data_IF_772843839784
#
_entry.id   IF_772843839784
#
_cell.length_a   1.000
_cell.length_b   1.000
_cell.length_c   1.000
_cell.angle_alpha   90.00
_cell.angle_beta   90.00
_cell.angle_gamma   90.00
#
_symmetry.space_group_name_H-M   'P 1'
#
loop_
_entity.id
_entity.type
_entity.pdbx_description
1 polymer ?
#
# COMPACT_ATOMS: atom_id res chain seq x y z
N UNK A 1 -10.99 15.50 72.52
CA UNK A 1 -10.77 16.30 72.15
C UNK A 1 -11.76 17.19 71.30
N UNK A 2 -12.54 18.18 71.02
CA UNK A 2 -13.76 18.50 70.00
C UNK A 2 -14.61 17.50 69.40
N UNK A 3 -15.90 17.73 70.35
CA UNK A 3 -16.98 18.05 69.67
C UNK A 3 -17.95 17.61 68.74
N UNK A 4 -19.11 16.64 68.78
CA UNK A 4 -20.32 17.16 68.66
C UNK A 4 -21.04 18.19 67.96
N UNK A 5 -21.98 17.84 67.15
CA UNK A 5 -23.74 17.78 67.52
C UNK A 5 -24.45 17.30 66.44
N UNK A 6 -25.36 16.38 66.83
CA UNK A 6 -27.05 16.40 67.51
C UNK A 6 -27.73 16.79 66.19
N UNK A 7 -28.89 15.96 66.43
CA UNK A 7 -30.43 16.12 66.66
C UNK A 7 -30.87 17.37 65.96
N UNK A 8 -32.28 16.95 65.49
CA UNK A 8 -33.40 16.25 65.61
C UNK A 8 -34.57 16.45 64.63
N UNK A 9 -35.26 14.98 64.72
CA UNK A 9 -36.76 14.89 65.30
C UNK A 9 -37.92 15.75 64.75
N UNK A 10 -38.96 15.09 64.13
CA UNK A 10 -39.99 14.60 63.98
C UNK A 10 -41.16 16.23 63.38
N UNK A 11 -42.34 15.75 63.00
CA UNK A 11 -44.17 16.18 62.91
C UNK A 11 -44.20 16.88 62.03
N UNK A 12 -45.41 17.17 61.83
CA UNK A 12 -46.34 16.53 60.89
C UNK A 12 -47.68 17.22 61.01
N UNK A 13 -48.39 17.00 59.39
CA UNK A 13 -49.65 17.46 59.38
C UNK A 13 -50.11 18.96 58.85
N UNK A 14 -50.91 19.67 58.71
CA UNK A 14 -52.44 18.83 58.11
C UNK A 14 -52.80 19.02 56.24
N UNK A 15 -53.99 18.03 56.13
CA UNK A 15 -55.22 18.37 56.36
C UNK A 15 -56.07 19.01 55.27
N UNK A 16 -57.32 18.14 54.65
CA UNK A 16 -58.55 18.76 54.00
C UNK A 16 -58.29 19.97 53.03
N UNK A 17 -59.01 20.41 51.67
CA UNK A 17 -60.25 19.25 51.25
C UNK A 17 -60.29 20.33 49.63
N UNK A 18 -61.25 20.11 48.97
CA UNK A 18 -62.20 19.30 48.64
C UNK A 18 -63.38 19.55 47.09
N UNK A 19 -63.54 18.70 46.57
CA UNK A 19 -64.59 18.61 45.74
C UNK A 19 -64.29 19.21 44.15
N UNK A 20 -64.70 19.48 43.04
CA UNK A 20 -65.13 18.04 42.23
C UNK A 20 -64.71 18.04 40.69
N UNK A 21 -64.89 17.50 39.52
CA UNK A 21 -66.08 16.72 39.38
C UNK A 21 -65.13 15.58 38.40
N UNK A 22 -66.28 14.27 38.09
CA UNK A 22 -65.99 13.23 37.25
C UNK A 22 -66.84 12.69 36.12
N UNK A 23 -66.62 11.86 35.31
CA UNK A 23 -67.07 11.65 33.70
C UNK A 23 -66.80 12.62 32.89
N UNK A 24 -66.00 11.72 31.56
CA UNK A 24 -66.16 10.80 31.01
C UNK A 24 -64.83 11.01 29.94
N UNK A 25 -64.06 9.71 29.90
CA UNK A 25 -64.51 8.96 28.59
C UNK A 25 -63.64 7.83 28.22
N UNK A 26 -64.15 6.23 27.99
CA UNK A 26 -62.72 5.25 27.35
C UNK A 26 -62.17 5.72 26.47
N UNK A 27 -60.79 5.31 26.30
CA UNK A 27 -60.11 4.36 25.34
C UNK A 27 -60.75 5.08 24.17
N UNK A 28 -59.58 5.39 23.35
CA UNK A 28 -59.01 5.11 21.70
C UNK A 28 -58.12 5.59 21.21
N UNK A 29 -57.18 4.94 20.64
CA UNK A 29 -55.83 5.38 20.27
C UNK A 29 -55.32 6.81 19.39
N UNK A 30 -54.80 7.37 20.57
CA UNK A 30 -54.09 9.00 20.08
C UNK A 30 -53.09 8.53 19.01
N UNK A 31 -52.75 8.98 18.00
CA UNK A 31 -52.01 9.30 16.97
C UNK A 31 -51.04 8.37 16.32
N UNK A 32 -51.70 7.18 15.26
CA UNK A 32 -50.83 6.59 14.61
C UNK A 32 -49.90 7.05 13.69
N UNK A 33 -49.84 8.22 13.46
CA UNK A 33 -49.15 9.56 12.62
C UNK A 33 -47.56 9.35 13.27
N UNK A 34 -47.15 8.99 14.64
CA UNK A 34 -45.78 9.27 15.23
C UNK A 34 -44.89 8.13 14.92
N UNK A 35 -45.58 6.55 15.44
CA UNK A 35 -45.11 6.03 15.67
C UNK A 35 -43.87 5.51 14.26
N UNK A 36 -44.74 5.70 12.53
CA UNK A 36 -44.27 5.04 11.04
C UNK A 36 -42.80 5.87 10.74
N UNK A 37 -42.80 7.45 11.39
CA UNK A 37 -41.50 7.72 11.21
C UNK A 37 -40.60 7.27 12.03
N UNK A 38 -40.44 6.85 13.19
CA UNK A 38 -38.93 6.26 13.83
C UNK A 38 -38.90 4.84 13.11
N UNK A 39 -39.92 3.80 13.15
CA UNK A 39 -39.79 2.71 12.15
C UNK A 39 -38.63 2.81 10.64
N UNK A 40 -38.70 4.05 9.89
CA UNK A 40 -37.95 3.94 8.94
C UNK A 40 -36.95 4.56 8.94
N UNK A 41 -36.09 5.28 9.70
CA UNK A 41 -34.85 5.37 10.44
C UNK A 41 -34.13 4.90 11.43
N UNK A 42 -34.63 3.84 11.93
CA UNK A 42 -34.59 2.39 12.53
C UNK A 42 -33.94 1.76 11.72
N UNK A 43 -34.38 1.33 10.45
CA UNK A 43 -34.98 0.66 9.60
C UNK A 43 -33.67 1.10 8.49
N UNK A 44 -33.40 2.19 8.32
CA UNK A 44 -31.99 2.48 7.29
C UNK A 44 -30.88 2.94 7.95
N UNK A 45 -31.12 2.32 9.47
CA UNK A 45 -29.54 2.18 10.35
C UNK A 45 -28.97 1.16 10.41
N UNK A 46 -29.66 0.28 10.39
CA UNK A 46 -29.46 -1.16 10.07
C UNK A 46 -29.69 -1.36 8.52
N UNK A 47 -29.13 -1.37 7.48
CA UNK A 47 -28.50 -1.45 6.33
C UNK A 47 -27.04 -0.61 6.02
N UNK A 48 -26.66 -0.09 7.11
CA UNK A 48 -24.65 -0.01 7.24
C UNK A 48 -24.51 -1.08 7.57
N UNK A 49 -24.65 -2.52 6.99
CA UNK A 49 -23.74 -3.37 6.82
C UNK A 49 -22.64 -2.59 6.15
N UNK A 50 -21.49 -2.93 6.45
CA UNK A 50 -20.24 -2.76 6.95
C UNK A 50 -19.95 -3.39 5.56
N UNK A 51 -20.39 -3.06 4.30
CA UNK A 51 -19.20 -2.75 2.96
C UNK A 51 -18.56 -2.02 3.08
N UNK A 52 -16.92 -2.17 3.76
CA UNK A 52 -15.74 -1.94 3.66
C UNK A 52 -16.06 -2.12 2.20
N UNK A 53 -15.24 -0.74 1.65
CA UNK A 53 -14.83 -1.13 0.12
C UNK A 53 -13.67 -2.10 0.36
N UNK A 54 -13.96 -3.25 -0.55
CA UNK A 54 -13.05 -3.88 -0.70
C UNK A 54 -11.89 -3.24 -2.01
N UNK A 55 -10.73 -2.46 -1.07
CA UNK A 55 -9.74 -1.82 -1.66
C UNK A 55 -9.40 -3.04 -2.11
N UNK A 56 -10.12 -3.22 -3.83
CA UNK A 56 -9.15 -3.82 -4.66
C UNK A 56 -8.15 -2.67 -4.32
N UNK A 57 -6.91 -2.65 -3.75
CA UNK A 57 -5.66 -2.26 -4.23
C UNK A 57 -5.47 -3.08 -5.88
N UNK A 58 -5.67 -1.93 -6.53
CA UNK A 58 -5.19 -2.56 -7.95
C UNK A 58 -3.96 -2.88 -8.06
N UNK A 59 -3.62 -4.11 -8.27
CA UNK A 59 -2.87 -5.40 -7.56
C UNK A 59 -1.43 -4.46 -8.97
N UNK A 60 -0.50 -4.45 -8.07
CA UNK A 60 0.36 -3.79 -9.27
C UNK A 60 1.40 -4.54 -9.17
N UNK A 61 0.61 -5.55 -10.30
CA UNK A 61 1.17 -6.67 -10.59
C UNK A 61 2.35 -6.14 -12.36
N UNK A 62 3.30 -5.45 -12.25
CA UNK A 62 4.33 -5.37 -12.84
C UNK A 62 5.43 -6.92 -12.77
N UNK A 63 5.20 -7.16 -14.16
CA UNK A 63 5.90 -8.54 -14.16
C UNK A 63 7.40 -7.82 -14.93
N UNK A 64 8.24 -8.61 -14.11
CA UNK A 64 9.45 -8.74 -14.90
C UNK A 64 9.97 -8.79 -16.58
N UNK A 65 8.97 -9.72 -16.99
CA UNK A 65 8.70 -10.15 -19.04
C UNK A 65 8.39 -8.54 -19.04
N UNK A 66 7.26 -8.05 -18.97
CA UNK A 66 6.75 -6.76 -19.64
C UNK A 66 7.87 -5.74 -19.35
N UNK A 67 8.76 -5.57 -18.07
CA UNK A 67 9.45 -4.48 -18.15
C UNK A 67 10.58 -4.61 -19.50
N UNK A 68 11.10 -6.29 -19.38
CA UNK A 68 12.34 -6.85 -20.79
C UNK A 68 11.39 -5.93 -22.19
N UNK A 69 10.27 -6.47 -22.26
CA UNK A 69 9.48 -6.11 -23.43
C UNK A 69 9.79 -4.46 -23.75
N UNK A 70 9.09 -3.36 -22.86
CA UNK A 70 9.26 -1.96 -22.79
C UNK A 70 10.54 -1.86 -23.07
N UNK A 71 11.55 -1.90 -22.48
CA UNK A 71 12.79 -1.60 -22.32
C UNK A 71 13.89 -2.58 -23.95
N UNK A 72 13.30 -3.64 -24.14
CA UNK A 72 13.61 -3.90 -25.67
C UNK A 72 12.72 -3.11 -26.50
N UNK A 73 11.61 -2.85 -26.84
CA UNK A 73 10.76 -1.71 -27.41
C UNK A 73 11.79 -0.24 -27.79
N UNK A 74 11.99 0.50 -26.24
CA UNK A 74 13.04 1.62 -26.71
C UNK A 74 13.89 1.39 -27.11
N UNK A 75 14.82 0.37 -26.88
CA UNK A 75 15.87 -0.29 -27.75
C UNK A 75 15.51 -0.09 -29.26
N UNK A 76 14.57 -1.00 -29.77
CA UNK A 76 14.19 -0.86 -31.11
C UNK A 76 13.81 0.09 -31.48
N UNK A 77 13.17 1.17 -31.25
CA UNK A 77 13.10 2.67 -31.44
C UNK A 77 14.20 3.87 -31.42
N UNK A 78 15.35 2.90 -31.30
CA UNK A 78 16.87 3.81 -30.79
C UNK A 78 17.92 3.12 -32.09
N UNK A 79 16.88 1.70 -32.95
CA UNK A 79 18.47 1.07 -33.76
C UNK A 79 18.91 0.42 -33.42
N UNK A 80 18.77 -0.29 -31.53
CA UNK A 80 19.59 -1.55 -30.85
C UNK A 80 19.12 -2.54 -31.08
N UNK A 81 20.08 -3.83 -30.93
CA UNK A 81 19.69 -4.67 -30.58
C UNK A 81 18.97 -5.14 -29.32
N UNK A 82 17.81 -6.30 -29.63
CA UNK A 82 17.47 -6.83 -28.06
C UNK A 82 18.85 -6.72 -27.08
N UNK A 83 17.93 -7.00 -25.83
CA UNK A 83 18.72 -7.94 -24.64
C UNK A 83 17.82 -9.01 -24.55
N UNK A 84 18.75 -10.38 -24.33
CA UNK A 84 18.34 -11.36 -24.22
C UNK A 84 18.23 -11.53 -22.87
N UNK A 85 17.42 -11.81 -22.29
CA UNK A 85 16.85 -12.11 -20.95
C UNK A 85 17.62 -13.59 -20.35
N UNK A 86 18.31 -13.23 -19.10
CA UNK A 86 19.76 -13.58 -18.03
C UNK A 86 18.81 -14.23 -17.22
N UNK A 87 18.81 -15.57 -16.68
CA UNK A 87 18.62 -15.72 -15.43
C UNK A 87 19.17 -15.75 -14.21
N UNK A 88 20.40 -15.44 -14.50
CA UNK A 88 22.06 -15.38 -13.87
C UNK A 88 22.04 -13.76 -13.47
N UNK A 89 21.28 -12.81 -14.45
CA UNK A 89 21.33 -11.44 -13.93
C UNK A 89 20.15 -11.27 -13.57
N UNK A 90 18.74 -12.35 -13.74
CA UNK A 90 17.59 -12.17 -13.02
C UNK A 90 17.91 -12.39 -11.27
N UNK A 91 18.75 -13.37 -11.12
CA UNK A 91 18.87 -13.99 -9.56
C UNK A 91 19.79 -12.84 -8.86
N UNK A 92 20.84 -12.24 -9.75
CA UNK A 92 21.31 -11.23 -9.31
C UNK A 92 20.56 -9.69 -8.98
N UNK A 93 19.53 -9.40 -9.51
CA UNK A 93 18.48 -8.30 -9.66
C UNK A 93 17.37 -8.81 -8.44
N UNK A 94 17.41 -10.14 -8.48
CA UNK A 94 16.09 -10.71 -7.06
C UNK A 94 17.52 -10.29 -5.85
N UNK A 95 18.46 -10.93 -5.84
CA UNK A 95 19.25 -10.53 -4.42
C UNK A 95 19.53 -9.29 -4.03
N UNK A 96 19.66 -8.40 -5.14
CA UNK A 96 19.45 -6.73 -5.42
C UNK A 96 18.51 -6.52 -4.37
N UNK A 97 17.16 -6.39 -4.69
CA UNK A 97 16.09 -6.29 -4.55
C UNK A 97 15.82 -6.82 -3.13
N UNK A 98 15.80 -8.06 -2.58
CA UNK A 98 16.06 -8.73 -1.46
C UNK A 98 16.88 -7.92 -0.49
N UNK A 99 18.22 -7.36 -0.82
CA UNK A 99 19.46 -6.76 0.37
C UNK A 99 18.22 -4.94 0.11
N UNK A 100 17.79 -4.48 -0.56
CA UNK A 100 17.27 -3.26 -0.94
C UNK A 100 16.42 -2.93 0.82
N UNK A 101 15.45 -4.02 0.05
CA UNK A 101 14.33 -4.43 1.57
C UNK A 101 14.28 -4.51 2.83
N UNK A 102 15.59 -5.53 2.55
CA UNK A 102 15.95 -6.20 4.11
C UNK A 102 17.03 -5.60 4.75
N UNK A 103 17.48 -4.32 4.51
CA UNK A 103 18.49 -3.44 4.87
C UNK A 103 17.86 -2.02 4.95
N UNK A 104 16.76 -1.87 4.45
CA UNK A 104 16.22 -0.86 4.00
C UNK A 104 16.70 0.58 3.36
N UNK A 105 17.46 0.34 2.48
CA UNK A 105 18.05 1.43 1.94
C UNK A 105 17.92 1.10 0.32
N UNK A 106 18.07 2.40 -0.17
CA UNK A 106 17.80 2.72 -2.00
C UNK A 106 18.71 3.44 -2.57
N UNK A 107 19.65 2.83 -2.45
CA UNK A 107 21.29 3.20 -3.28
C UNK A 107 21.83 1.43 -4.07
N UNK A 108 22.78 2.10 -4.93
CA UNK A 108 23.60 0.93 -5.54
C UNK A 108 24.62 0.24 -5.03
N UNK A 109 25.18 1.23 -4.01
CA UNK A 109 25.94 0.45 -3.32
C UNK A 109 25.12 -0.10 -1.58
N UNK A 110 25.37 -1.25 -1.44
CA UNK A 110 24.44 -1.59 0.17
C UNK A 110 25.46 -1.04 1.38
N UNK A 111 24.49 -0.23 2.53
CA UNK A 111 25.25 -0.15 3.96
C UNK A 111 26.47 -1.20 4.43
N UNK A 112 26.42 -2.54 3.85
CA UNK A 112 27.41 -3.05 4.08
C UNK A 112 28.72 -3.28 3.42
N UNK A 113 28.46 -2.37 2.33
CA UNK A 113 29.35 -2.37 1.55
C UNK A 113 29.56 -3.10 -0.01
N UNK A 114 27.99 -3.68 0.04
CA UNK A 114 28.41 -4.62 -1.31
C UNK A 114 27.39 -3.71 -2.63
N UNK A 115 28.55 -3.87 -3.98
CA UNK A 115 28.39 -3.20 -4.90
C UNK A 115 27.46 -3.91 -5.97
N UNK A 116 26.45 -3.37 -7.00
CA UNK A 116 25.96 -4.48 -7.62
C UNK A 116 26.85 -5.64 -8.67
N UNK A 117 27.80 -5.47 -8.75
CA UNK A 117 28.34 -6.50 -9.54
C UNK A 117 28.93 -7.69 -8.63
N UNK A 118 28.75 -7.86 -7.35
CA UNK A 118 28.86 -8.63 -6.16
C UNK A 118 27.67 -9.45 -6.35
N UNK A 119 26.58 -8.95 -6.72
CA UNK A 119 25.03 -9.64 -6.68
C UNK A 119 25.42 -10.65 -7.99
N UNK A 120 25.83 -9.71 -9.11
CA UNK A 120 25.99 -10.30 -10.81
C UNK A 120 27.29 -11.45 -10.82
N UNK A 121 28.68 -11.48 -9.80
CA UNK A 121 29.28 -12.09 -9.46
C UNK A 121 28.78 -13.51 -8.53
N UNK A 122 27.98 -13.27 -7.49
CA UNK A 122 27.68 -14.46 -6.84
C UNK A 122 26.25 -15.31 -7.58
N UNK A 123 25.82 -14.72 -8.35
CA UNK A 123 24.78 -15.35 -9.39
C UNK A 123 25.52 -16.08 -10.61
N UNK A 124 27.21 -16.30 -10.63
CA UNK A 124 28.21 -16.89 -11.33
C UNK A 124 28.03 -16.50 -13.05
N UNK A 125 27.52 -14.77 -12.67
CA UNK A 125 27.41 -14.29 -14.12
C UNK A 125 29.07 -13.61 -14.38
N UNK A 126 30.26 -14.09 -15.05
CA UNK A 126 30.98 -13.35 -15.75
C UNK A 126 30.90 -12.43 -16.69
N UNK A 127 31.53 -11.47 -16.28
CA UNK A 127 31.48 -10.34 -17.17
C UNK A 127 32.43 -9.31 -17.94
N UNK A 128 32.20 -8.65 -18.81
CA UNK A 128 33.19 -7.98 -19.41
C UNK A 128 33.00 -6.19 -19.23
N UNK A 129 30.98 -5.85 -19.21
CA UNK A 129 30.88 -4.83 -18.97
C UNK A 129 29.31 -5.56 -18.08
N UNK A 130 28.84 -3.86 -17.56
CA UNK A 130 27.81 -4.69 -16.38
C UNK A 130 26.93 -3.07 -16.19
N UNK A 131 26.00 -3.11 -15.63
CA UNK A 131 25.37 -1.67 -15.07
C UNK A 131 24.11 -2.04 -14.44
N UNK A 132 23.55 -1.42 -13.37
CA UNK A 132 22.45 -1.29 -12.90
C UNK A 132 21.16 -0.31 -12.78
N UNK A 133 20.17 -0.57 -12.98
CA UNK A 133 19.07 0.63 -12.53
C UNK A 133 17.88 -0.13 -11.97
N UNK A 134 17.34 1.32 -11.03
CA UNK A 134 16.44 0.87 -9.55
C UNK A 134 15.34 2.13 -9.75
N UNK A 135 14.33 1.13 -9.55
CA UNK A 135 13.17 1.79 -9.33
C UNK A 135 12.00 1.27 -8.25
N UNK A 136 11.17 2.27 -7.69
CA UNK A 136 10.22 2.15 -5.82
C UNK A 136 8.97 2.21 -6.57
N UNK A 137 8.01 1.35 -6.17
CA UNK A 137 6.57 1.55 -6.34
C UNK A 137 5.65 2.00 -7.82
N UNK A 138 6.38 1.70 -9.06
CA UNK A 138 5.50 1.69 -9.53
C UNK A 138 4.92 -0.12 -10.11
N UNK A 139 3.68 0.59 -11.42
CA UNK A 139 2.53 -0.68 -11.10
C UNK A 139 2.67 -0.89 -12.94
N UNK A 140 3.47 -0.05 -13.57
CA UNK A 140 3.24 -0.41 -15.19
C UNK A 140 4.96 -0.46 -15.53
N UNK A 141 5.20 -0.90 -16.75
CA UNK A 141 6.18 -0.99 -17.16
C UNK A 141 6.54 0.52 -17.94
N UNK A 142 5.56 0.53 -19.64
CA UNK A 142 5.86 1.92 -19.97
C UNK A 142 6.23 2.93 -19.05
N UNK A 143 5.48 2.97 -18.03
CA UNK A 143 5.94 4.54 -17.28
C UNK A 143 7.24 4.48 -15.89
N UNK A 144 7.14 2.96 -16.18
CA UNK A 144 8.75 2.79 -15.31
C UNK A 144 10.45 2.80 -16.65
N UNK A 145 10.11 2.40 -17.69
CA UNK A 145 10.85 2.49 -18.76
C UNK A 145 10.84 4.03 -19.16
N UNK A 146 9.83 4.42 -19.41
CA UNK A 146 9.54 6.22 -19.57
C UNK A 146 10.34 6.90 -18.93
N UNK A 147 10.21 7.16 -17.09
CA UNK A 147 11.21 7.33 -16.49
C UNK A 147 12.37 7.23 -16.42
N UNK A 148 12.97 6.08 -16.56
CA UNK A 148 14.31 5.60 -16.98
C UNK A 148 14.56 6.61 -18.02
N UNK A 149 14.35 6.21 -19.56
CA UNK A 149 14.28 7.36 -20.37
C UNK A 149 14.57 8.59 -20.26
N UNK A 150 14.44 9.15 -19.31
CA UNK A 150 14.00 10.78 -18.88
C UNK A 150 15.10 11.10 -17.37
N UNK A 151 15.34 9.77 -17.09
CA UNK A 151 16.67 10.06 -15.92
C UNK A 151 18.02 10.03 -17.14
N UNK A 152 19.17 10.74 -17.13
CA UNK A 152 20.24 10.77 -18.04
C UNK A 152 21.64 9.45 -17.89
N UNK A 153 21.67 8.78 -16.62
CA UNK A 153 22.10 8.26 -15.77
C UNK A 153 21.01 6.90 -16.33
N UNK A 154 19.89 6.63 -15.99
CA UNK A 154 19.24 5.46 -16.41
C UNK A 154 19.06 5.18 -17.60
N UNK A 155 19.10 6.16 -18.51
CA UNK A 155 18.60 6.29 -20.50
C UNK A 155 20.19 5.81 -20.69
N UNK A 156 21.41 5.94 -20.17
CA UNK A 156 22.91 5.41 -20.59
C UNK A 156 22.73 3.94 -20.46
N UNK A 157 22.40 3.31 -18.98
CA UNK A 157 21.74 1.52 -19.60
C UNK A 157 21.19 1.33 -20.56
N UNK A 158 19.92 1.61 -20.68
CA UNK A 158 18.69 1.53 -21.26
C UNK A 158 19.03 1.42 -22.78
N UNK A 159 19.80 2.13 -23.62
CA UNK A 159 20.02 2.53 -24.41
C UNK A 159 22.14 2.26 -24.90
N UNK A 160 22.57 1.97 -23.71
CA UNK A 160 23.82 1.14 -24.06
C UNK A 160 23.97 0.28 -25.23
N UNK A 161 25.43 0.48 -26.42
CA UNK A 161 25.29 -0.79 -26.95
C UNK A 161 26.14 -1.81 -26.68
N UNK A 162 26.48 -1.38 -25.66
CA UNK A 162 27.88 -2.10 -24.90
C UNK A 162 27.30 -3.31 -23.78
N UNK A 163 25.76 -3.60 -23.67
CA UNK A 163 25.15 -4.67 -23.45
C UNK A 163 24.27 -5.55 -24.14
N UNK A 164 24.52 -6.97 -23.51
CA UNK A 164 24.13 -8.20 -24.64
C UNK A 164 22.87 -9.10 -23.62
N UNK A 165 22.94 -8.44 -22.58
CA UNK A 165 21.90 -9.32 -21.48
C UNK A 165 21.58 -8.84 -20.79
N UNK A 166 19.99 -9.09 -19.90
CA UNK A 166 19.39 -8.41 -19.07
C UNK A 166 18.91 -9.41 -18.09
N UNK A 167 19.18 -8.94 -16.73
CA UNK A 167 17.68 -9.79 -15.93
C UNK A 167 17.29 -8.58 -15.24
N UNK A 168 15.95 -9.01 -14.69
CA UNK A 168 15.05 -7.76 -14.71
C UNK A 168 13.92 -8.53 -12.97
N UNK A 169 14.18 -8.35 -11.77
CA UNK A 169 13.43 -8.74 -10.83
C UNK A 169 12.76 -7.62 -10.15
N UNK A 170 11.22 -7.95 -10.23
CA UNK A 170 10.20 -7.05 -9.40
C UNK A 170 10.19 -7.79 -8.24
N UNK A 171 10.39 -6.91 -7.00
CA UNK A 171 10.22 -7.87 -5.80
C UNK A 171 9.52 -7.10 -4.70
N UNK A 172 7.86 -7.33 -3.97
CA UNK A 172 7.44 -6.50 -2.88
C UNK A 172 7.70 -6.90 -1.72
N UNK A 173 8.00 -6.12 -1.02
CA UNK A 173 8.31 -6.50 0.81
C UNK A 173 7.99 -4.98 1.25
N UNK A 174 8.62 -4.99 2.59
CA UNK A 174 8.38 -3.72 3.61
C UNK A 174 9.50 -3.05 3.45
N UNK A 175 9.34 -1.79 2.84
CA UNK A 175 10.60 -0.88 3.01
C UNK A 175 10.29 0.41 3.66
N UNK A 176 11.27 0.57 5.23
CA UNK A 176 11.14 1.43 6.03
C UNK A 176 10.03 0.98 6.94
N UNK A 177 9.36 0.24 6.88
CA UNK A 177 7.95 -0.19 7.66
C UNK A 177 6.45 0.59 6.66
N UNK A 178 7.04 0.21 5.54
CA UNK A 178 5.97 0.56 4.37
C UNK A 178 6.04 -0.26 3.63
N UNK A 179 4.66 -0.93 2.68
CA UNK A 179 4.90 -1.97 1.10
C UNK A 179 5.48 -1.20 0.13
N UNK A 180 6.47 -1.61 -0.30
CA UNK A 180 7.07 -0.91 -1.04
C UNK A 180 7.01 -2.65 -2.33
N UNK A 181 7.48 -1.86 -3.79
CA UNK A 181 7.54 -2.87 -4.52
C UNK A 181 8.99 -2.28 -5.51
N UNK A 182 9.85 -3.02 -5.29
CA UNK A 182 11.05 -2.47 -6.31
C UNK A 182 11.11 -3.41 -7.24
N UNK A 183 11.87 -2.20 -8.25
CA UNK A 183 12.40 -3.08 -9.70
C UNK A 183 13.82 -2.86 -9.55
N UNK A 184 14.87 -3.92 -10.40
CA UNK A 184 15.81 -3.80 -10.35
C UNK A 184 15.97 -4.58 -11.82
N UNK A 185 17.14 -3.85 -12.74
CA UNK A 185 17.66 -4.45 -13.83
C UNK A 185 19.11 -4.11 -13.61
N UNK A 186 19.69 -5.61 -14.24
CA UNK A 186 20.40 -6.11 -13.95
C UNK A 186 21.45 -6.16 -15.63
N UNK A 187 22.12 -5.06 -16.36
CA UNK A 187 22.49 -5.48 -16.95
C UNK A 187 24.12 -5.81 -17.42
N UNK A 188 24.32 -7.08 -18.48
CA UNK A 188 25.55 -7.61 -18.59
C UNK A 188 26.06 -7.58 -20.26
N UNK A 189 27.00 -7.82 -20.44
CA UNK A 189 27.87 -8.73 -21.32
C UNK A 189 28.76 -9.58 -20.89
N UNK A 190 29.19 -10.75 -21.13
CA UNK A 190 30.03 -12.10 -20.85
C UNK A 190 31.30 -11.56 -21.00
#
# INVERSE_FOLDING_TARGET
>A
MKLVSDIAVLRASPLVGLQAFAQADSLSPKNTSFVWKSVLVALMLLLSLTASPLTASTERNLEARDVIAALNADRAQNDLAPLAANPRLEEAARKKAEDLLKIGYFAHTSPIGLEPWDFIRAAGFDYSYAGENLAMNYGNADELESDFLQSPSHRENLLSPNYTDVGVAVVQGLYQGQEAVITVQMFGTP
#
